data_IF_105718053489
#
_entry.id   IF_105718053489
#
_cell.length_a   1.000
_cell.length_b   1.000
_cell.length_c   1.000
_cell.angle_alpha   90.00
_cell.angle_beta   90.00
_cell.angle_gamma   90.00
#
_symmetry.space_group_name_H-M   'P 1'
#
loop_
_entity.id
_entity.type
_entity.pdbx_description
1 polymer ?
#
# COMPACT_ATOMS: atom_id res chain seq x y z
N UNK A 1 38.01 -39.32 -31.24
CA UNK A 1 38.88 -38.47 -30.42
C UNK A 1 38.31 -36.87 -30.60
N UNK A 2 37.90 -36.50 -29.69
CA UNK A 2 37.66 -36.62 -28.05
C UNK A 2 36.31 -36.09 -27.41
N UNK A 3 36.06 -36.86 -26.40
CA UNK A 3 35.00 -36.68 -25.40
C UNK A 3 35.02 -35.37 -25.17
N UNK A 4 33.23 -34.97 -24.85
CA UNK A 4 32.89 -34.31 -22.95
C UNK A 4 31.46 -33.88 -23.28
N UNK A 5 30.51 -34.67 -23.17
CA UNK A 5 29.87 -35.08 -22.00
C UNK A 5 29.54 -33.71 -20.85
N UNK A 6 28.62 -34.68 -20.52
CA UNK A 6 27.71 -33.20 -19.21
C UNK A 6 27.70 -32.34 -18.56
N UNK A 7 27.04 -31.33 -18.69
CA UNK A 7 26.10 -30.86 -18.03
C UNK A 7 24.52 -30.53 -18.66
N UNK A 8 23.71 -31.05 -17.78
CA UNK A 8 22.61 -30.89 -17.78
C UNK A 8 21.86 -29.62 -16.69
N UNK A 9 21.99 -28.47 -16.87
CA UNK A 9 21.16 -27.64 -16.13
C UNK A 9 19.42 -28.04 -15.77
N UNK A 10 19.27 -28.50 -14.68
CA UNK A 10 18.75 -28.11 -13.83
C UNK A 10 18.28 -26.92 -13.63
N UNK A 11 17.11 -26.19 -14.03
CA UNK A 11 16.14 -25.42 -13.21
C UNK A 11 16.05 -25.61 -11.64
N UNK A 12 17.01 -24.69 -11.15
CA UNK A 12 17.07 -24.31 -9.65
C UNK A 12 15.31 -24.23 -9.06
N UNK A 13 14.63 -25.06 -8.37
CA UNK A 13 13.55 -24.35 -6.92
C UNK A 13 13.18 -23.35 -7.53
N UNK A 14 11.90 -23.27 -7.86
CA UNK A 14 10.88 -22.35 -7.67
C UNK A 14 10.19 -21.91 -6.49
N UNK A 15 10.93 -21.14 -5.89
CA UNK A 15 10.32 -20.31 -4.45
C UNK A 15 9.30 -19.90 -5.20
N UNK A 16 8.07 -20.42 -4.52
CA UNK A 16 6.67 -20.21 -4.40
C UNK A 16 7.01 -18.67 -3.75
N UNK A 17 6.70 -17.61 -4.56
CA UNK A 17 6.60 -16.22 -3.98
C UNK A 17 5.48 -16.11 -3.22
N UNK A 18 5.94 -15.15 -2.24
CA UNK A 18 4.60 -15.15 -1.44
C UNK A 18 3.50 -14.65 -1.77
N UNK A 19 2.37 -15.86 -1.17
CA UNK A 19 1.03 -15.91 -1.54
C UNK A 19 0.86 -14.12 -2.20
N UNK A 20 1.27 -12.92 -1.47
CA UNK A 20 0.66 -11.38 -1.93
C UNK A 20 1.77 -11.13 -2.79
N UNK A 21 2.49 -11.43 -3.41
CA UNK A 21 3.57 -10.97 -4.38
C UNK A 21 3.24 -11.44 -5.73
N UNK A 22 1.89 -12.61 -5.61
CA UNK A 22 1.33 -13.17 -6.88
C UNK A 22 0.15 -11.87 -7.32
N UNK A 23 0.14 -11.35 -6.47
CA UNK A 23 -0.99 -10.51 -6.88
C UNK A 23 -0.57 -9.12 -7.32
N UNK A 24 -0.92 -8.85 -8.66
CA UNK A 24 -0.94 -7.31 -9.13
C UNK A 24 -0.79 -6.18 -7.98
N UNK A 25 -0.10 -5.36 -8.21
CA UNK A 25 0.47 -4.63 -6.97
C UNK A 25 -0.58 -3.65 -6.60
N UNK A 26 -1.08 -3.38 -7.53
CA UNK A 26 -2.81 -2.76 -7.39
C UNK A 26 -3.80 -3.63 -6.65
N UNK A 27 -3.51 -4.67 -7.13
CA UNK A 27 -4.89 -5.81 -6.25
C UNK A 27 -4.09 -5.23 -4.66
N UNK A 28 -3.02 -5.46 -4.26
CA UNK A 28 -2.50 -5.59 -3.11
C UNK A 28 -3.23 -4.02 -2.57
N UNK A 29 -2.89 -2.81 -3.33
CA UNK A 29 -2.86 -1.54 -2.41
C UNK A 29 -4.48 -1.81 -2.12
N UNK A 30 -5.27 -1.65 -3.39
CA UNK A 30 -7.02 -2.08 -2.97
C UNK A 30 -7.37 -3.08 -1.85
N UNK A 31 -6.80 -3.81 -1.49
CA UNK A 31 -7.12 -4.64 -0.42
C UNK A 31 -6.69 -3.90 1.02
N UNK A 32 -5.49 -3.24 0.82
CA UNK A 32 -5.34 -2.64 1.94
C UNK A 32 -5.85 -1.05 2.82
N UNK A 33 -6.46 -0.68 1.04
CA UNK A 33 -7.27 0.71 1.11
C UNK A 33 -8.47 0.50 1.83
N UNK A 34 -9.42 -0.70 0.95
CA UNK A 34 -10.49 -1.12 2.02
C UNK A 34 -10.98 -1.49 3.42
N UNK A 35 -9.55 -1.63 4.22
CA UNK A 35 -10.17 -1.75 5.37
C UNK A 35 -9.48 -0.56 6.04
N UNK A 36 -9.35 0.38 5.14
CA UNK A 36 -9.82 2.16 5.93
C UNK A 36 -10.89 2.70 6.84
N UNK A 37 -11.03 2.07 8.41
CA UNK A 37 -12.67 2.19 8.65
C UNK A 37 -13.24 4.06 8.00
N UNK A 38 -14.51 4.17 7.83
CA UNK A 38 -15.09 5.25 8.26
C UNK A 38 -14.63 6.22 8.86
N UNK A 39 -14.63 7.57 8.51
CA UNK A 39 -14.09 8.59 9.56
C UNK A 39 -12.68 8.57 10.01
N UNK A 40 -11.66 7.40 9.27
CA UNK A 40 -10.31 7.47 9.29
C UNK A 40 -9.59 7.97 7.89
N UNK A 41 -8.43 8.31 8.30
CA UNK A 41 -8.09 8.37 6.73
C UNK A 41 -6.35 7.63 6.61
N UNK A 42 -5.44 7.64 5.34
CA UNK A 42 -4.24 6.93 5.45
C UNK A 42 -3.35 7.62 4.39
N UNK A 43 -2.13 7.73 4.91
CA UNK A 43 -1.33 8.56 3.85
C UNK A 43 -0.86 7.65 2.71
N UNK A 44 -0.43 8.11 1.80
CA UNK A 44 0.26 7.54 -0.07
C UNK A 44 1.13 7.03 0.90
N UNK A 45 2.14 7.77 1.33
CA UNK A 45 3.16 6.74 2.38
C UNK A 45 3.46 5.68 3.31
N UNK A 46 1.99 5.97 4.14
CA UNK A 46 1.99 4.48 5.15
C UNK A 46 1.03 3.56 4.01
N UNK A 47 0.44 3.97 2.95
CA UNK A 47 -0.27 2.64 2.69
C UNK A 47 1.34 2.08 1.49
N UNK A 48 1.95 2.57 0.84
CA UNK A 48 3.28 2.14 0.36
C UNK A 48 4.01 1.55 1.33
N UNK A 49 4.41 1.87 2.45
CA UNK A 49 5.05 1.08 3.86
C UNK A 49 4.10 -0.26 3.74
N UNK A 50 2.92 -0.27 4.35
CA UNK A 50 1.89 -1.42 4.42
C UNK A 50 2.59 -2.58 3.13
N UNK A 51 2.05 -2.09 2.33
CA UNK A 51 2.36 -2.87 0.85
C UNK A 51 3.63 -3.36 0.95
N UNK A 52 4.68 -2.57 0.96
CA UNK A 52 5.78 -2.81 0.80
C UNK A 52 5.82 -2.63 -1.03
N UNK A 53 7.26 -2.97 -1.56
CA UNK A 53 7.68 -2.88 -2.95
C UNK A 53 7.45 -1.94 -3.89
N UNK A 54 6.71 -0.64 -3.66
CA UNK A 54 5.90 0.41 -3.77
C UNK A 54 6.45 1.73 -3.46
N UNK A 55 6.01 2.90 -4.36
CA UNK A 55 5.70 4.19 -3.93
C UNK A 55 4.97 5.00 -3.49
N UNK A 56 4.97 5.95 -2.71
CA UNK A 56 3.57 6.89 -1.90
C UNK A 56 3.22 7.38 -3.73
N UNK A 57 3.80 7.51 -4.74
CA UNK A 57 3.30 7.98 -5.87
C UNK A 57 2.56 6.83 -6.88
N UNK A 58 3.36 5.38 -6.81
CA UNK A 58 2.73 4.20 -7.44
C UNK A 58 1.20 4.28 -6.82
N UNK A 59 0.63 4.11 -5.08
CA UNK A 59 -0.56 4.26 -4.12
C UNK A 59 -1.04 5.28 -4.90
N UNK A 60 -0.44 6.55 -5.48
CA UNK A 60 -1.43 7.03 -6.13
C UNK A 60 -2.18 7.07 -7.52
N UNK A 61 -1.11 6.45 -8.05
CA UNK A 61 -2.06 5.80 -9.48
C UNK A 61 -2.81 5.00 -9.14
N UNK A 62 -2.60 3.91 -8.82
CA UNK A 62 -3.58 2.61 -8.38
C UNK A 62 -5.06 4.02 -7.77
N UNK A 63 -5.07 4.73 -6.68
CA UNK A 63 -6.01 5.68 -6.59
C UNK A 63 -6.86 6.15 -7.57
N UNK A 64 -5.75 6.31 -8.49
CA UNK A 64 -6.44 7.20 -9.93
C UNK A 64 -7.56 6.02 -11.21
N UNK A 65 -6.99 4.64 -10.81
CA UNK A 65 -7.52 4.04 -11.09
C UNK A 65 -8.19 2.70 -10.51
N UNK A 66 -8.91 3.14 -9.69
CA UNK A 66 -9.35 2.36 -8.94
C UNK A 66 -11.05 1.97 -8.93
N UNK A 67 -11.23 0.45 -8.25
CA UNK A 67 -12.83 0.24 -8.80
C UNK A 67 -13.54 0.84 -7.63
N UNK A 68 -14.84 0.77 -8.06
CA UNK A 68 -16.15 2.40 -7.53
C UNK A 68 -15.89 1.82 -5.84
N UNK A 69 -15.55 0.31 -5.80
CA UNK A 69 -15.54 -0.32 -3.93
C UNK A 69 -14.42 0.09 -3.03
N UNK A 70 -13.40 0.80 -3.75
CA UNK A 70 -12.15 1.51 -2.99
C UNK A 70 -12.47 2.75 -2.34
N UNK A 71 -12.37 2.95 -1.33
CA UNK A 71 -13.01 3.98 -0.61
C UNK A 71 -11.31 5.05 -0.77
N UNK A 72 -11.47 5.01 -1.66
CA UNK A 72 -10.14 6.16 -2.77
C UNK A 72 -9.79 7.77 -1.98
N UNK A 73 -10.93 8.22 -1.06
CA UNK A 73 -11.17 9.38 -0.81
C UNK A 73 -10.65 8.94 0.82
N UNK A 74 -10.05 8.18 1.38
CA UNK A 74 -9.39 8.15 2.63
C UNK A 74 -8.22 8.11 2.03
N UNK A 75 -7.38 8.21 1.17
CA UNK A 75 -5.97 8.16 1.05
C UNK A 75 -5.32 9.62 0.92
N UNK A 76 -4.50 10.20 1.64
CA UNK A 76 -4.63 11.11 1.46
C UNK A 76 -2.89 12.07 1.78
N UNK A 77 -2.14 13.49 1.31
CA UNK A 77 -1.31 13.77 1.40
C UNK A 77 -0.22 13.61 3.03
N UNK A 78 1.07 13.29 2.71
CA UNK A 78 1.52 13.36 4.33
C UNK A 78 1.48 14.86 4.78
N UNK A 79 0.61 15.65 4.06
CA UNK A 79 0.88 17.07 5.08
C UNK A 79 -0.91 17.38 5.79
N UNK A 80 -1.74 16.22 5.56
CA UNK A 80 -3.07 16.05 6.09
C UNK A 80 -3.83 16.63 4.83
N UNK A 81 -3.59 17.18 3.50
CA UNK A 81 -4.70 17.50 2.90
C UNK A 81 -5.04 16.86 1.53
N UNK A 82 -5.80 16.75 1.20
CA UNK A 82 -6.31 16.26 -0.27
C UNK A 82 -5.73 16.93 -1.31
N UNK A 83 -5.10 15.35 -1.90
CA UNK A 83 -3.86 15.83 -2.98
C UNK A 83 -4.53 16.72 -4.06
N UNK A 84 -3.83 17.73 -4.75
CA UNK A 84 -4.77 18.74 -5.87
C UNK A 84 -4.66 17.70 -7.13
N UNK A 85 -5.70 17.08 -8.03
CA UNK A 85 -5.83 16.74 -9.40
C UNK A 85 -5.94 17.39 -10.10
N UNK A 86 -5.29 17.20 -11.35
CA UNK A 86 -5.46 17.65 -12.59
C UNK A 86 -6.94 18.56 -13.14
N UNK A 87 -8.31 17.90 -12.24
CA UNK A 87 -9.29 18.46 -12.67
C UNK A 87 -9.68 19.03 -11.35
N UNK A 88 -9.53 19.96 -10.53
CA UNK A 88 -9.64 20.96 -9.61
C UNK A 88 -10.96 20.21 -8.68
N UNK A 89 -12.06 19.79 -10.05
CA UNK A 89 -13.38 18.59 -9.06
C UNK A 89 -12.70 17.42 -8.28
N UNK A 90 -12.06 17.02 -8.67
CA UNK A 90 -11.28 15.49 -8.14
C UNK A 90 -11.12 15.85 -6.38
N UNK A 91 -10.91 17.42 -5.94
CA UNK A 91 -10.29 17.41 -4.92
C UNK A 91 -10.93 17.76 -4.00
N UNK A 92 -12.25 18.46 -4.83
CA UNK A 92 -13.28 18.63 -3.94
C UNK A 92 -14.44 17.85 -3.53
N UNK A 93 -14.23 16.83 -4.56
CA UNK A 93 -15.36 15.50 -4.16
C UNK A 93 -14.36 14.87 -3.17
N UNK A 94 -13.27 14.63 -3.16
CA UNK A 94 -12.52 14.07 -2.05
C UNK A 94 -12.63 14.78 -0.78
N UNK A 95 -12.75 15.97 -0.64
CA UNK A 95 -12.80 16.56 0.44
C UNK A 95 -14.21 16.41 1.00
N UNK A 96 -15.22 17.00 0.19
CA UNK A 96 -16.88 16.31 0.37
C UNK A 96 -16.94 14.95 1.28
N UNK A 97 -16.27 14.27 0.33
CA UNK A 97 -17.07 12.67 0.84
C UNK A 97 -16.72 12.38 2.54
N UNK A 98 -15.11 13.13 2.66
CA UNK A 98 -14.42 13.11 3.75
C UNK A 98 -15.00 14.19 5.15
N UNK A 99 -15.82 15.05 4.82
CA UNK A 99 -16.62 15.88 5.56
C UNK A 99 -17.65 14.99 5.86
N UNK A 100 -18.52 14.34 4.81
CA UNK A 100 -19.62 13.21 5.24
C UNK A 100 -19.58 12.35 5.82
N UNK A 101 -17.98 11.76 5.76
CA UNK A 101 -17.29 10.46 6.69
C UNK A 101 -17.25 11.57 7.99
N UNK A 102 -17.57 12.55 8.87
CA UNK A 102 -17.20 13.27 9.62
C UNK A 102 -15.60 13.88 9.82
N UNK A 103 -14.97 14.28 9.45
CA UNK A 103 -13.16 14.54 8.55
C UNK A 103 -13.58 16.13 8.72
N UNK A 104 -13.19 16.99 10.01
CA UNK A 104 -13.11 18.29 9.99
C UNK A 104 -11.99 18.64 9.16
N UNK A 105 -11.98 19.93 8.28
CA UNK A 105 -10.91 20.53 7.53
C UNK A 105 -11.15 22.37 8.35
N UNK A 106 -9.83 22.50 8.56
CA UNK A 106 -9.05 23.79 8.63
C UNK A 106 -9.86 24.84 7.68
N UNK A 107 -9.30 26.20 8.15
CA UNK A 107 -9.54 27.22 7.01
C UNK A 107 -8.55 27.12 5.60
N UNK A 108 -7.23 27.02 6.14
CA UNK A 108 -6.05 26.06 5.09
C UNK A 108 -6.40 24.58 4.34
N UNK A 109 -8.01 23.83 4.18
CA UNK A 109 -8.14 22.65 4.08
C UNK A 109 -7.01 21.84 4.36
N UNK A 110 -6.93 21.70 5.51
CA UNK A 110 -6.04 20.36 6.32
C UNK A 110 -6.83 19.75 7.47
N UNK A 111 -6.62 18.67 7.39
CA UNK A 111 -7.47 18.00 8.60
C UNK A 111 -6.20 17.67 10.11
N UNK A 112 -6.75 17.47 10.72
CA UNK A 112 -5.86 16.97 12.01
C UNK A 112 -5.47 15.64 12.13
N UNK A 113 -4.24 15.15 11.23
CA UNK A 113 -3.95 13.96 10.31
C UNK A 113 -3.73 13.30 12.01
N UNK A 114 -2.67 13.34 12.86
CA UNK A 114 -2.76 12.33 13.88
C UNK A 114 -4.43 12.38 14.98
N UNK A 115 -5.25 12.94 15.04
CA UNK A 115 -6.25 12.71 15.24
C UNK A 115 -6.98 11.48 14.12
N UNK A 116 -7.38 11.13 13.26
CA UNK A 116 -8.02 10.89 12.04
C UNK A 116 -7.31 9.88 11.20
N UNK A 117 -5.89 9.81 11.50
CA UNK A 117 -4.57 8.60 10.90
C UNK A 117 -5.24 7.18 11.26
N UNK A 118 -5.46 6.85 10.73
CA UNK A 118 -6.05 5.35 10.40
C UNK A 118 -4.65 4.40 11.03
N UNK A 119 -4.52 3.50 12.09
CA UNK A 119 -3.43 3.10 12.68
C UNK A 119 -2.55 2.10 11.77
N UNK A 120 -3.37 1.33 10.59
CA UNK A 120 -3.11 0.25 9.69
C UNK A 120 -3.45 -0.74 10.24
N UNK A 121 -3.62 -2.20 8.95
CA UNK A 121 -4.40 -3.65 9.61
C UNK A 121 -3.84 -3.92 10.91
N UNK A 122 -4.57 -5.16 11.76
CA UNK A 122 -3.90 -5.59 12.82
C UNK A 122 -3.01 -6.76 12.21
N UNK A 123 -1.92 -7.19 12.96
CA UNK A 123 -0.61 -7.65 12.64
C UNK A 123 -0.61 -9.63 12.35
N UNK A 124 -2.43 -9.63 12.67
CA UNK A 124 -2.82 -11.23 12.21
C UNK A 124 -2.80 -11.35 10.63
N UNK A 125 -4.06 -10.24 10.35
CA UNK A 125 -4.39 -9.89 8.96
C UNK A 125 -3.19 -9.62 7.86
N UNK A 126 -2.00 -8.97 8.35
CA UNK A 126 -0.93 -8.95 7.70
C UNK A 126 -0.47 -10.09 7.44
N UNK A 127 -0.42 -11.07 8.22
CA UNK A 127 0.76 -12.26 8.39
C UNK A 127 -0.16 -13.40 7.31
N UNK A 128 -1.47 -13.39 7.45
CA UNK A 128 -2.45 -14.32 7.13
C UNK A 128 -2.46 -13.97 5.49
N UNK A 129 -2.38 -12.37 5.11
CA UNK A 129 -2.80 -12.20 3.69
C UNK A 129 -0.93 -11.52 3.03
N UNK A 130 0.05 -12.64 3.61
CA UNK A 130 1.26 -12.41 3.29
C UNK A 130 2.15 -10.80 3.16
N UNK A 131 1.38 -9.49 3.60
CA UNK A 131 2.04 -8.14 4.30
C UNK A 131 2.97 -8.50 4.57
N UNK A 132 4.36 -7.33 4.29
CA UNK A 132 5.23 -7.32 5.22
C UNK A 132 5.07 -7.08 6.67
N UNK A 133 5.89 -6.93 7.71
CA UNK A 133 5.56 -7.04 9.09
C UNK A 133 6.23 -5.34 9.07
N UNK A 134 5.43 -4.60 10.13
CA UNK A 134 6.30 -3.27 10.05
C UNK A 134 7.38 -3.30 9.74
N UNK A 135 8.33 -4.13 10.73
CA UNK A 135 9.32 -3.95 11.37
C UNK A 135 10.81 -4.57 10.20
N UNK A 136 10.35 -4.84 9.16
CA UNK A 136 10.79 -5.38 7.99
C UNK A 136 11.15 -3.85 7.03
N UNK A 137 10.86 -3.03 7.36
CA UNK A 137 10.42 -1.46 6.51
C UNK A 137 12.17 -0.83 6.91
N UNK A 138 12.86 -1.43 6.19
CA UNK A 138 14.15 -0.61 6.25
C UNK A 138 15.24 -1.61 5.90
N UNK A 139 14.93 -3.12 5.90
CA UNK A 139 15.82 -4.53 5.62
C UNK A 139 16.16 -4.32 4.10
N UNK A 140 17.50 -4.26 4.17
CA UNK A 140 17.69 -4.89 2.54
C UNK A 140 16.91 -6.36 2.52
N UNK A 141 16.85 -6.14 0.67
CA UNK A 141 16.08 -7.94 0.28
C UNK A 141 17.13 -9.03 1.29
N UNK A 142 18.10 -8.48 0.88
CA UNK A 142 19.01 -9.34 1.09
C UNK A 142 19.23 -10.53 2.66
N UNK A 143 18.87 -9.64 3.52
CA UNK A 143 18.15 -9.54 5.35
C UNK A 143 17.36 -10.40 5.63
N UNK A 144 16.43 -10.49 4.68
CA UNK A 144 15.09 -11.23 5.17
C UNK A 144 15.18 -12.74 5.48
N UNK A 145 16.20 -12.91 4.53
CA UNK A 145 16.60 -14.44 4.49
C UNK A 145 17.38 -14.89 5.56
N UNK A 146 18.37 -14.35 6.41
CA UNK A 146 18.81 -15.16 7.47
C UNK A 146 18.38 -15.28 8.76
N UNK A 147 17.23 -15.37 8.64
CA UNK A 147 16.54 -15.95 10.34
C UNK A 147 15.63 -17.01 10.22
N UNK A 148 16.64 -17.98 9.54
CA UNK A 148 15.93 -19.20 9.84
C UNK A 148 17.04 -19.94 9.74
N UNK A 149 18.05 -19.78 11.14
CA UNK A 149 19.16 -20.49 11.75
C UNK A 149 18.82 -20.50 13.13
#
# INVERSE_FOLDING_TARGET
MNTNDGKRRTPGSGGELPPAERDPLYARIYAVVRLIPRGQVATYGQIAEIVGGCTARMVGYAMAACPDDVPWQRVVNAQGKVSPRADHWGAEVQRLRLIEEGIVFDADYRMDLPRVRWPGPDRAWLAEHGYPPPEEHGLPPDAVQAKLF
#
